data_IF_384771202281
#
_entry.id   IF_384771202281
#
_cell.length_a   1.000
_cell.length_b   1.000
_cell.length_c   1.000
_cell.angle_alpha   90.00
_cell.angle_beta   90.00
_cell.angle_gamma   90.00
#
_symmetry.space_group_name_H-M   'P 1'
#
loop_
_entity.id
_entity.type
_entity.pdbx_description
1 polymer ?
#
# COMPACT_ATOMS: atom_id res chain seq x y z
N UNK A 1 0.80 -0.28 24.70
CA UNK A 1 1.74 -0.72 25.62
C UNK A 1 3.03 -0.56 24.85
N UNK A 2 4.13 -0.64 24.99
CA UNK A 2 5.23 -0.99 24.15
C UNK A 2 5.76 -2.06 24.16
N UNK A 3 6.07 -2.95 22.96
CA UNK A 3 6.73 -4.23 22.76
C UNK A 3 7.63 -3.94 21.75
N UNK A 4 8.93 -4.69 21.37
CA UNK A 4 9.99 -4.02 21.01
C UNK A 4 10.59 -5.76 20.90
N UNK A 5 11.28 -6.26 20.04
CA UNK A 5 11.66 -7.42 19.73
C UNK A 5 13.08 -7.10 19.16
N UNK A 6 14.06 -7.53 19.19
CA UNK A 6 15.27 -7.35 19.09
C UNK A 6 15.70 -8.22 17.32
N UNK A 7 15.90 -9.65 17.82
CA UNK A 7 16.49 -11.05 17.01
C UNK A 7 15.78 -12.23 17.13
N UNK A 8 15.36 -12.81 16.42
CA UNK A 8 14.79 -14.01 16.19
C UNK A 8 15.20 -15.20 14.78
N UNK A 9 15.11 -16.05 14.86
CA UNK A 9 14.39 -16.77 13.38
C UNK A 9 13.21 -16.89 12.71
N UNK A 10 12.21 -16.56 13.81
CA UNK A 10 11.07 -16.91 13.82
C UNK A 10 10.50 -15.94 15.26
N UNK A 11 10.01 -14.75 14.98
CA UNK A 11 9.42 -13.57 16.04
C UNK A 11 7.57 -13.60 15.76
N UNK A 12 7.00 -13.68 16.88
CA UNK A 12 5.54 -13.26 17.07
C UNK A 12 5.17 -12.31 18.19
N UNK A 13 4.74 -11.72 17.55
CA UNK A 13 4.02 -10.74 18.40
C UNK A 13 2.58 -10.22 18.74
N UNK A 14 1.69 -10.35 19.54
CA UNK A 14 -0.13 -10.34 19.41
C UNK A 14 -0.13 -9.64 20.89
N UNK A 15 -0.91 -8.71 20.25
CA UNK A 15 -1.29 -7.79 21.62
C UNK A 15 -3.18 -7.54 20.90
N UNK A 16 -3.76 -7.23 21.90
CA UNK A 16 -5.10 -7.80 22.19
C UNK A 16 -5.68 -6.73 22.26
N UNK A 17 -5.78 -5.50 23.55
CA UNK A 17 -5.92 -4.57 24.07
C UNK A 17 -5.08 -3.06 24.39
N UNK A 18 -5.23 -2.13 23.50
CA UNK A 18 -4.62 -1.33 23.87
C UNK A 18 -5.40 0.67 23.80
N UNK A 19 -5.17 1.12 24.71
CA UNK A 19 -5.11 3.00 24.27
C UNK A 19 -4.21 3.35 23.49
N UNK A 20 -3.67 2.84 23.63
CA UNK A 20 -2.30 3.20 22.80
C UNK A 20 -1.28 1.71 22.61
N UNK A 21 -1.38 1.24 21.13
CA UNK A 21 -0.10 -0.11 21.36
C UNK A 21 0.98 0.69 20.06
N UNK A 22 1.95 0.23 20.83
CA UNK A 22 3.20 0.35 19.68
C UNK A 22 4.07 -1.42 19.66
N UNK A 23 4.11 -1.19 18.49
CA UNK A 23 5.12 -2.56 18.26
C UNK A 23 6.42 -2.29 17.28
N UNK A 24 7.36 -2.81 17.78
CA UNK A 24 8.88 -3.01 17.12
C UNK A 24 9.75 -4.10 17.05
N UNK A 25 9.85 -4.59 15.85
CA UNK A 25 10.79 -5.80 15.31
C UNK A 25 11.62 -5.33 14.66
N UNK A 26 13.33 -5.94 14.81
CA UNK A 26 14.36 -5.10 14.27
C UNK A 26 14.94 -6.49 13.65
N UNK A 27 14.96 -7.71 13.92
CA UNK A 27 15.29 -8.17 12.41
C UNK A 27 14.84 -9.55 13.09
N UNK A 28 14.20 -10.58 11.43
CA UNK A 28 13.60 -11.80 11.98
C UNK A 28 14.17 -12.83 10.51
N UNK A 29 14.09 -14.18 10.27
CA UNK A 29 13.62 -14.34 9.04
C UNK A 29 12.32 -14.77 8.38
N UNK A 30 11.55 -14.61 9.82
CA UNK A 30 10.01 -14.77 9.75
C UNK A 30 9.66 -13.55 10.97
N UNK A 31 8.76 -12.46 10.75
CA UNK A 31 8.19 -12.18 11.68
C UNK A 31 6.70 -11.97 11.27
N UNK A 32 5.91 -11.99 12.56
CA UNK A 32 4.62 -12.20 12.50
C UNK A 32 4.03 -11.47 13.85
N UNK A 33 3.01 -9.87 13.32
CA UNK A 33 3.10 -9.41 14.25
C UNK A 33 1.19 -9.03 13.85
N UNK A 34 0.26 -9.30 15.23
CA UNK A 34 -1.32 -8.95 15.22
C UNK A 34 -1.38 -7.83 16.42
N UNK A 35 -2.24 -7.14 15.88
CA UNK A 35 -3.15 -6.22 16.90
C UNK A 35 -4.22 -6.31 16.58
N UNK A 36 -5.21 -6.53 17.72
CA UNK A 36 -6.76 -6.87 17.61
C UNK A 36 -7.45 -5.44 17.60
N UNK A 37 -7.24 -4.51 18.91
CA UNK A 37 -7.90 -3.69 18.99
C UNK A 37 -7.27 -2.60 20.04
N UNK A 38 -7.28 -1.04 19.23
CA UNK A 38 -6.28 0.37 19.86
C UNK A 38 -7.26 1.53 19.34
N UNK A 39 -7.04 2.56 20.49
CA UNK A 39 -7.68 3.63 19.93
C UNK A 39 -6.59 4.33 18.70
N UNK A 40 -5.13 3.83 18.95
CA UNK A 40 -3.72 4.17 17.91
C UNK A 40 -2.94 3.18 18.01
N UNK A 41 -2.79 2.13 16.87
CA UNK A 41 -1.79 1.04 16.32
C UNK A 41 -0.29 1.61 15.93
N UNK A 42 0.50 1.57 16.33
CA UNK A 42 2.20 1.54 15.78
C UNK A 42 2.36 0.31 15.59
N UNK A 43 2.93 -0.17 13.92
CA UNK A 43 3.90 -1.82 14.48
C UNK A 43 5.23 -1.05 12.83
N UNK A 44 6.27 -1.23 13.50
CA UNK A 44 7.09 -0.79 12.70
C UNK A 44 7.57 -2.08 12.15
N UNK A 45 8.19 -2.52 11.11
CA UNK A 45 9.52 -3.47 11.09
C UNK A 45 10.28 -3.76 10.19
N UNK A 46 11.60 -3.52 10.76
CA UNK A 46 12.97 -2.99 10.09
C UNK A 46 13.22 -4.36 8.86
N UNK A 47 13.38 -5.77 9.18
CA UNK A 47 13.98 -6.79 8.41
C UNK A 47 13.62 -8.07 8.69
N UNK A 48 12.71 -8.78 7.34
CA UNK A 48 12.57 -9.84 7.24
C UNK A 48 13.28 -10.91 6.05
N UNK A 49 13.04 -12.12 5.88
CA UNK A 49 12.36 -12.53 4.77
C UNK A 49 11.17 -12.82 4.33
N UNK A 50 10.71 -13.28 5.71
CA UNK A 50 9.06 -12.62 5.52
C UNK A 50 8.11 -11.64 6.79
N UNK A 51 7.69 -10.88 6.28
CA UNK A 51 6.94 -10.26 7.54
C UNK A 51 5.56 -10.50 6.87
N UNK A 52 4.90 -10.27 8.34
CA UNK A 52 2.82 -10.53 8.35
C UNK A 52 2.80 -9.40 9.44
N UNK A 53 2.30 -8.20 9.36
CA UNK A 53 1.47 -7.45 10.17
C UNK A 53 -0.08 -7.74 9.90
N UNK A 54 -0.76 -7.72 10.38
CA UNK A 54 -2.15 -7.46 10.82
C UNK A 54 -3.15 -6.44 12.01
N UNK A 55 -3.76 -5.72 11.84
CA UNK A 55 -4.11 -4.71 12.35
C UNK A 55 -5.66 -4.52 12.08
N UNK A 56 -6.59 -5.12 13.18
CA UNK A 56 -7.75 -5.29 12.68
C UNK A 56 -8.88 -4.24 13.50
N UNK A 57 -8.58 -3.42 14.51
CA UNK A 57 -9.51 -2.21 14.92
C UNK A 57 -8.66 -0.97 15.79
N UNK A 58 -8.80 0.30 14.81
CA UNK A 58 -8.21 1.34 15.56
C UNK A 58 -9.04 2.52 14.89
N UNK A 59 -8.70 3.53 15.77
CA UNK A 59 -9.51 4.68 15.40
C UNK A 59 -7.68 5.26 14.32
N UNK A 60 -6.96 4.92 14.75
CA UNK A 60 -5.65 5.18 13.77
C UNK A 60 -4.41 4.49 13.63
N UNK A 61 -3.92 3.88 12.87
CA UNK A 61 -3.34 2.91 12.28
C UNK A 61 -2.57 3.33 11.34
N UNK A 62 -0.69 2.72 11.76
CA UNK A 62 -0.12 2.99 11.43
C UNK A 62 1.16 1.90 11.16
N UNK A 63 1.64 0.76 10.27
CA UNK A 63 2.20 -0.04 9.38
C UNK A 63 3.12 0.62 8.73
N UNK A 64 4.41 0.20 8.95
CA UNK A 64 5.89 0.54 7.95
C UNK A 64 6.39 -0.69 8.31
N UNK A 65 6.91 -1.15 7.76
CA UNK A 65 7.88 -2.19 6.76
C UNK A 65 8.52 -1.73 5.88
N UNK A 66 10.56 -2.37 6.37
CA UNK A 66 11.39 -1.45 5.22
C UNK A 66 11.68 -2.34 5.04
N UNK A 67 12.37 -3.82 5.28
CA UNK A 67 13.38 -5.01 4.04
C UNK A 67 12.49 -6.21 4.26
N UNK A 68 11.72 -6.61 3.49
CA UNK A 68 11.81 -7.98 3.00
C UNK A 68 11.82 -8.90 1.59
N UNK A 69 11.90 -9.91 1.56
CA UNK A 69 11.42 -10.40 0.37
C UNK A 69 10.46 -10.71 0.02
N UNK A 70 9.07 -10.96 1.17
CA UNK A 70 7.97 -11.07 1.01
C UNK A 70 7.31 -10.58 2.57
N UNK A 71 6.20 -9.30 1.94
CA UNK A 71 5.63 -8.35 3.27
C UNK A 71 4.08 -8.54 2.88
N UNK A 72 3.37 -8.78 4.06
CA UNK A 72 2.03 -8.80 3.52
C UNK A 72 1.69 -7.99 4.79
N UNK A 73 0.58 -6.54 4.69
CA UNK A 73 0.01 -6.27 5.68
C UNK A 73 -1.52 -6.02 5.35
N UNK A 74 -2.32 -6.30 6.44
CA UNK A 74 -3.29 -6.65 6.42
C UNK A 74 -4.07 -5.12 7.70
N UNK A 75 -4.71 -4.25 7.11
CA UNK A 75 -5.64 -3.58 7.63
C UNK A 75 -6.90 -3.14 7.70
N UNK A 76 -7.81 -3.68 9.07
CA UNK A 76 -8.99 -4.04 8.32
C UNK A 76 -10.40 -2.89 8.71
N UNK A 77 -10.10 -2.04 9.92
CA UNK A 77 -11.00 -0.87 10.03
C UNK A 77 -10.15 0.09 11.36
N UNK A 78 -10.10 1.41 10.55
CA UNK A 78 -9.92 2.65 10.89
C UNK A 78 -10.78 3.77 11.13
N UNK A 79 -10.22 4.97 11.27
CA UNK A 79 -10.48 6.27 10.80
C UNK A 79 -9.93 6.44 9.94
N UNK A 80 -8.31 6.52 10.30
CA UNK A 80 -6.82 6.93 9.81
C UNK A 80 -6.29 5.99 9.63
N UNK A 81 -5.64 5.67 8.34
CA UNK A 81 -4.83 3.92 8.28
C UNK A 81 -3.83 4.65 7.38
N UNK A 82 -2.38 4.11 7.97
CA UNK A 82 -1.45 4.71 7.08
C UNK A 82 -0.25 3.42 6.97
N UNK A 83 -0.15 3.02 5.61
CA UNK A 83 0.52 1.51 5.50
C UNK A 83 1.70 2.05 4.62
N UNK A 84 2.88 1.67 4.78
CA UNK A 84 4.30 1.84 4.42
C UNK A 84 5.01 0.08 3.88
N UNK A 85 4.89 0.43 2.51
CA UNK A 85 6.43 -0.35 2.62
C UNK A 85 7.18 -0.28 1.65
N UNK A 86 8.25 -0.38 2.26
CA UNK A 86 9.98 0.09 1.38
C UNK A 86 10.70 -0.15 0.58
N UNK A 87 10.51 -1.91 0.71
CA UNK A 87 11.23 -2.79 -0.10
C UNK A 87 11.28 -4.26 0.25
N UNK A 88 10.57 -4.75 -1.04
CA UNK A 88 9.95 -6.11 -1.47
C UNK A 88 10.83 -7.02 -2.38
N UNK A 89 10.70 -8.14 -2.34
CA UNK A 89 10.61 -8.84 -3.91
C UNK A 89 9.16 -9.17 -4.47
N UNK A 90 8.28 -9.28 -3.13
CA UNK A 90 6.91 -9.06 -3.30
C UNK A 90 6.03 -8.74 -2.09
N UNK A 91 5.05 -7.67 -2.52
CA UNK A 91 4.47 -7.26 -1.50
C UNK A 91 2.81 -7.16 -1.63
N UNK A 92 2.34 -7.46 -0.71
CA UNK A 92 0.82 -7.08 -0.50
C UNK A 92 0.05 -6.69 0.52
N UNK A 93 -0.54 -5.13 -0.07
CA UNK A 93 -1.25 -4.45 1.11
C UNK A 93 -2.33 -4.64 1.20
N UNK A 94 -3.12 -4.84 2.09
CA UNK A 94 -4.91 -4.58 1.84
C UNK A 94 -5.04 -4.18 3.38
N UNK A 95 -6.06 -3.03 2.72
CA UNK A 95 -6.82 -1.82 3.73
C UNK A 95 -8.07 -2.13 3.38
N UNK A 96 -9.25 -2.46 4.08
CA UNK A 96 -10.46 -2.65 3.87
C UNK A 96 -11.47 -1.84 4.46
N UNK A 97 -11.55 -0.90 5.57
CA UNK A 97 -12.36 0.40 5.89
C UNK A 97 -11.93 1.24 6.84
N UNK A 98 -11.70 2.29 6.12
CA UNK A 98 -11.36 4.18 6.68
C UNK A 98 -12.21 4.61 6.19
N UNK A 99 -11.93 5.85 7.13
CA UNK A 99 -12.25 7.30 6.51
C UNK A 99 -11.19 8.21 5.54
N UNK A 100 -9.79 8.01 6.20
CA UNK A 100 -9.07 8.32 5.54
C UNK A 100 -8.04 7.27 5.47
N UNK A 101 -6.99 6.74 3.69
CA UNK A 101 -6.35 5.57 4.21
C UNK A 101 -5.07 6.49 2.80
N UNK A 102 -3.69 5.77 2.97
CA UNK A 102 -2.59 6.21 2.50
C UNK A 102 -2.12 4.88 2.39
N UNK A 103 -1.82 4.69 1.27
CA UNK A 103 -1.07 3.00 0.84
C UNK A 103 -0.07 3.42 0.25
N UNK A 104 1.29 3.29 0.70
CA UNK A 104 2.68 3.72 -0.05
C UNK A 104 3.63 2.54 -0.29
N UNK A 105 3.97 1.79 -1.48
CA UNK A 105 4.71 0.86 -1.62
C UNK A 105 5.80 1.44 -2.47
N UNK A 106 7.09 1.37 -2.34
CA UNK A 106 8.33 2.19 -3.19
C UNK A 106 9.52 1.59 -4.06
N UNK A 107 9.09 0.05 -3.52
CA UNK A 107 10.27 -0.70 -4.85
C UNK A 107 10.05 -2.31 -4.12
N UNK A 108 9.53 -3.01 -4.99
CA UNK A 108 8.69 -4.42 -5.54
C UNK A 108 9.40 -5.22 -6.50
N UNK A 109 9.67 -6.42 -6.59
CA UNK A 109 9.32 -6.95 -8.02
C UNK A 109 7.67 -7.23 -8.29
N UNK A 110 6.81 -7.42 -7.49
CA UNK A 110 5.46 -7.75 -7.58
C UNK A 110 4.87 -6.71 -6.34
N UNK A 111 3.64 -6.01 -7.16
CA UNK A 111 3.67 -4.75 -5.77
C UNK A 111 1.79 -5.04 -5.98
N UNK A 112 0.78 -5.48 -4.72
CA UNK A 112 -0.12 -5.79 -5.13
C UNK A 112 -0.92 -4.79 -3.75
N UNK A 113 -1.48 -3.65 -4.52
CA UNK A 113 -2.39 -2.72 -3.23
C UNK A 113 -3.67 -3.21 -3.65
N UNK A 114 -4.66 -3.29 -2.46
CA UNK A 114 -5.83 -3.28 -2.51
C UNK A 114 -6.57 -2.46 -1.56
N UNK A 115 -7.73 -1.57 -1.60
CA UNK A 115 -8.30 -1.08 -0.88
C UNK A 115 -9.61 -1.09 -1.07
N UNK A 116 -10.96 -1.10 -0.02
CA UNK A 116 -12.26 -1.33 -0.47
C UNK A 116 -13.00 -0.31 -0.24
N UNK A 117 -13.00 0.53 1.04
CA UNK A 117 -14.07 1.27 1.51
C UNK A 117 -13.52 2.72 1.84
N UNK A 118 -13.31 3.37 1.37
CA UNK A 118 -12.90 5.10 1.96
C UNK A 118 -13.60 6.16 1.69
N UNK A 119 -13.62 7.02 2.74
CA UNK A 119 -13.78 8.84 2.30
C UNK A 119 -12.45 8.95 1.47
N UNK A 120 -11.37 9.13 1.61
CA UNK A 120 -10.30 9.28 0.80
C UNK A 120 -9.76 8.32 0.66
N UNK A 121 -8.96 7.81 -0.32
CA UNK A 121 -7.89 6.57 -0.63
C UNK A 121 -6.79 7.56 -1.38
N UNK A 122 -5.41 7.49 -1.04
CA UNK A 122 -4.86 7.63 -1.50
C UNK A 122 -3.41 6.48 -1.76
N UNK A 123 -3.21 5.89 -2.82
CA UNK A 123 -1.98 4.85 -3.56
C UNK A 123 -1.31 5.58 -4.05
N UNK A 124 -0.16 4.95 -3.53
CA UNK A 124 1.65 5.25 -4.54
C UNK A 124 2.14 3.69 -4.81
N UNK A 125 2.11 3.76 -5.95
CA UNK A 125 3.47 2.83 -5.89
C UNK A 125 4.66 3.44 -7.00
N UNK A 126 5.84 2.78 -6.44
CA UNK A 126 6.80 3.90 -7.47
C UNK A 126 7.72 2.95 -7.93
N UNK A 127 8.04 1.71 -7.67
CA UNK A 127 9.12 0.64 -8.67
C UNK A 127 8.72 -0.72 -8.78
N UNK A 128 8.00 -0.91 -9.38
CA UNK A 128 7.75 -2.79 -9.84
C UNK A 128 7.81 -2.89 -10.83
N UNK A 129 8.32 -4.55 -11.46
CA UNK A 129 7.77 -5.57 -12.47
C UNK A 129 6.35 -5.39 -12.72
N UNK A 130 5.72 -5.74 -11.89
CA UNK A 130 4.65 -5.91 -12.31
C UNK A 130 3.70 -4.79 -10.44
N UNK A 131 2.81 -4.15 -11.20
CA UNK A 131 1.62 -3.65 -10.17
C UNK A 131 0.79 -3.54 -10.42
N UNK A 132 -0.09 -4.41 -9.19
CA UNK A 132 -1.62 -4.47 -9.41
C UNK A 132 -1.86 -3.11 -8.38
N UNK A 133 -2.90 -2.04 -8.64
CA UNK A 133 -3.80 -1.66 -7.84
C UNK A 133 -4.97 -1.32 -7.83
N UNK A 134 -5.66 -1.66 -7.05
CA UNK A 134 -7.27 -1.81 -7.20
C UNK A 134 -7.71 -0.79 -5.78
N UNK A 135 -8.35 -0.12 -6.23
CA UNK A 135 -9.73 0.97 -5.44
C UNK A 135 -11.24 0.41 -5.69
N UNK A 136 -11.61 0.04 -4.25
CA UNK A 136 -13.48 -0.55 -4.83
C UNK A 136 -14.19 0.97 -4.38
N UNK A 137 -13.89 1.37 -3.47
CA UNK A 137 -15.40 2.33 -3.15
C UNK A 137 -14.88 3.80 -2.10
N UNK A 138 -14.12 4.79 -2.84
CA UNK A 138 -13.84 6.23 -2.43
C UNK A 138 -15.16 7.11 -3.08
N UNK A 139 -15.08 8.57 -1.73
CA UNK A 139 -15.76 9.40 -2.56
C UNK A 139 -14.58 10.41 -2.91
N UNK A 140 -13.04 10.14 -2.85
CA UNK A 140 -12.17 10.84 -3.51
C UNK A 140 -11.02 9.76 -3.65
N UNK A 141 -10.44 9.10 -4.76
CA UNK A 141 -9.13 8.66 -5.12
C UNK A 141 -8.10 9.08 -5.27
N UNK A 142 -6.77 8.74 -5.15
CA UNK A 142 -6.03 9.35 -5.90
C UNK A 142 -4.98 8.12 -5.84
N UNK A 143 -4.60 7.34 -7.47
CA UNK A 143 -3.58 6.36 -7.64
C UNK A 143 -2.89 6.67 -8.17
N UNK A 144 -1.57 7.03 -7.65
CA UNK A 144 -0.31 6.85 -8.42
C UNK A 144 0.60 5.82 -8.72
N UNK A 145 0.99 4.86 -10.31
CA UNK A 145 1.87 3.97 -10.19
C UNK A 145 3.09 4.99 -11.48
N UNK A 146 4.25 5.26 -10.58
CA UNK A 146 5.40 5.86 -11.90
C UNK A 146 6.15 4.62 -12.51
N UNK A 147 6.61 3.35 -12.10
CA UNK A 147 7.50 2.56 -12.74
C UNK A 147 7.65 0.80 -13.17
N UNK A 148 6.31 0.60 -13.56
CA UNK A 148 6.02 -0.65 -14.26
C UNK A 148 6.99 -1.19 -15.18
N UNK A 149 7.15 -2.71 -15.19
CA UNK A 149 7.07 -3.23 -16.50
C UNK A 149 5.78 -3.70 -17.06
N UNK A 150 4.92 -3.72 -16.05
CA UNK A 150 3.33 -4.10 -16.31
C UNK A 150 2.49 -3.37 -15.07
N UNK A 151 1.87 -2.68 -15.48
CA UNK A 151 1.04 -2.47 -14.32
C UNK A 151 -0.64 -2.17 -14.88
N UNK A 152 -1.63 -2.53 -13.67
CA UNK A 152 -2.99 -2.67 -13.81
C UNK A 152 -3.73 -1.78 -12.84
N UNK A 153 -4.04 -0.97 -12.87
CA UNK A 153 -4.90 0.62 -11.96
C UNK A 153 -6.48 0.06 -12.34
N UNK A 154 -7.47 -0.58 -11.15
CA UNK A 154 -8.81 -0.41 -11.46
C UNK A 154 -9.20 0.10 -10.00
N UNK A 155 -10.27 1.41 -9.97
CA UNK A 155 -11.05 2.26 -9.15
C UNK A 155 -12.77 2.34 -9.99
N UNK A 156 -13.46 1.70 -8.60
CA UNK A 156 -14.45 1.98 -8.53
C UNK A 156 -14.92 3.07 -7.99
N UNK A 157 -15.57 4.23 -9.08
CA UNK A 157 -16.01 5.37 -8.21
C UNK A 157 -17.52 5.50 -7.47
N UNK A 158 -17.71 6.06 -6.61
CA UNK A 158 -19.24 6.21 -6.27
C UNK A 158 -19.58 7.85 -6.09
N UNK A 159 -18.28 8.22 -6.37
CA UNK A 159 -17.92 10.28 -5.70
C UNK A 159 -17.67 10.96 -6.79
N UNK A 160 -17.21 12.40 -6.36
CA UNK A 160 -17.02 13.42 -7.33
C UNK A 160 -15.40 13.56 -7.67
N UNK A 161 -14.35 13.29 -7.50
CA UNK A 161 -13.15 12.95 -7.87
C UNK A 161 -11.91 11.98 -7.66
N UNK A 162 -11.73 11.65 -8.73
CA UNK A 162 -11.00 10.70 -9.11
C UNK A 162 -9.53 10.99 -9.80
N UNK A 163 -8.66 10.66 -9.67
CA UNK A 163 -7.50 10.79 -10.39
C UNK A 163 -6.17 9.48 -10.11
N UNK A 164 -6.34 8.74 -11.48
CA UNK A 164 -5.68 7.99 -11.72
C UNK A 164 -4.48 8.20 -13.03
N UNK A 165 -3.36 7.97 -11.98
CA UNK A 165 -2.43 8.32 -13.11
C UNK A 165 -0.89 7.05 -12.80
N UNK A 166 -0.65 6.76 -14.19
CA UNK A 166 0.51 5.61 -14.12
C UNK A 166 1.50 6.02 -15.20
N UNK A 167 2.52 6.59 -14.97
CA UNK A 167 4.04 6.90 -15.69
C UNK A 167 4.63 5.60 -16.36
N UNK A 168 4.76 5.55 -17.65
CA UNK A 168 5.08 4.61 -18.32
C UNK A 168 6.57 3.98 -18.08
N UNK A 169 6.88 2.81 -17.84
CA UNK A 169 7.61 2.00 -18.00
C UNK A 169 6.81 1.07 -19.40
N UNK A 170 8.14 0.30 -19.96
CA UNK A 170 8.08 -0.11 -21.51
C UNK A 170 6.42 -1.06 -21.54
N UNK A 171 5.28 -1.28 -21.21
CA UNK A 171 4.48 -2.14 -21.31
C UNK A 171 2.85 -1.62 -21.33
N UNK A 172 2.01 -2.41 -22.01
CA UNK A 172 0.55 -2.47 -21.40
C UNK A 172 0.20 -1.96 -20.18
N UNK A 173 -0.89 -0.84 -20.44
CA UNK A 173 -1.45 -0.02 -19.62
C UNK A 173 -3.11 -0.52 -20.23
N UNK A 174 -3.64 -1.13 -18.77
CA UNK A 174 -4.99 -1.17 -18.69
C UNK A 174 -5.74 -0.92 -17.54
N UNK A 175 -6.02 0.69 -17.80
CA UNK A 175 -6.53 1.70 -16.60
C UNK A 175 -8.07 1.16 -17.41
N UNK A 176 -9.38 1.05 -15.94
CA UNK A 176 -10.27 0.86 -16.14
C UNK A 176 -10.90 1.30 -14.99
N UNK A 177 -11.29 2.65 -15.40
CA UNK A 177 -12.93 3.14 -14.65
C UNK A 177 -14.13 3.30 -14.65
N UNK A 178 -15.06 2.61 -13.81
CA UNK A 178 -16.04 2.39 -14.06
C UNK A 178 -16.97 3.80 -13.36
N UNK A 179 -16.83 4.93 -14.14
CA UNK A 179 -17.55 6.38 -13.87
C UNK A 179 -19.23 6.00 -13.56
N UNK A 180 -19.65 6.43 -12.46
CA UNK A 180 -20.96 6.57 -12.76
C UNK A 180 -21.43 7.90 -12.22
N UNK A 181 -20.59 9.03 -12.24
CA UNK A 181 -20.88 10.56 -12.27
C UNK A 181 -20.19 11.42 -13.27
N UNK A 182 -19.97 12.71 -13.02
CA UNK A 182 -20.16 13.88 -13.80
C UNK A 182 -18.41 14.26 -13.49
N UNK A 183 -17.63 13.61 -14.73
CA UNK A 183 -16.36 13.98 -14.69
C UNK A 183 -15.60 14.97 -14.81
N UNK A 184 -14.45 15.42 -14.41
CA UNK A 184 -13.39 16.63 -15.07
C UNK A 184 -12.19 15.70 -15.05
N UNK A 185 -11.65 15.66 -16.15
CA UNK A 185 -10.55 14.92 -16.85
C UNK A 185 -9.21 13.83 -16.27
N UNK A 186 -9.41 12.75 -16.85
CA UNK A 186 -8.56 11.92 -16.91
C UNK A 186 -6.98 13.21 -17.49
N UNK A 187 -5.74 12.88 -16.65
CA UNK A 187 -4.74 13.67 -17.56
C UNK A 187 -4.03 12.46 -17.78
N UNK A 188 -3.81 12.16 -19.15
CA UNK A 188 -2.75 11.58 -19.96
C UNK A 188 -1.56 12.34 -19.96
N UNK A 189 -0.57 11.99 -19.64
CA UNK A 189 0.88 12.77 -19.01
C UNK A 189 1.51 11.76 -20.70
N UNK A 190 1.16 12.56 -22.03
CA UNK A 190 1.70 12.30 -22.77
C UNK A 190 3.62 12.13 -23.00
N UNK A 191 4.04 10.85 -22.69
CA UNK A 191 5.43 11.08 -22.69
C UNK A 191 5.87 11.63 -24.34
N UNK A 192 6.75 12.58 -24.38
CA UNK A 192 6.98 13.00 -25.64
C UNK A 192 8.08 12.44 -25.89
N UNK A 193 8.70 11.29 -26.50
CA UNK A 193 10.21 10.20 -26.37
C UNK A 193 11.26 11.00 -26.82
N UNK A 194 12.04 11.32 -26.83
CA UNK A 194 12.92 11.61 -27.10
C UNK A 194 13.68 10.59 -28.34
N UNK A 195 13.63 10.65 -29.04
CA UNK A 195 14.56 9.44 -29.87
C UNK A 195 16.01 9.92 -29.96
N UNK A 196 16.68 9.16 -29.12
CA UNK A 196 17.89 9.33 -29.36
C UNK A 196 18.60 8.38 -30.01
N UNK A 197 18.51 9.48 -31.22
CA UNK A 197 19.57 8.80 -32.52
C UNK A 197 20.94 8.55 -32.44
N UNK A 198 21.26 7.25 -32.42
CA UNK A 198 22.77 6.28 -32.14
C UNK A 198 23.30 7.33 -33.56
N UNK A 199 24.42 7.66 -32.91
CA UNK A 199 25.80 8.47 -34.09
C UNK A 199 26.02 7.68 -35.24
N UNK A 200 26.67 8.74 -36.28
CA UNK A 200 28.08 8.53 -37.26
C UNK A 200 28.73 9.92 -37.13
#
# INVERSE_FOLDING_TARGET
MVEVTETGTTETVVTETGTTETVTTETGTTETVVTETGTTESVTTESGTTETVVTETGTTETVTTETGTTETEVTETGTSEAVTTETGTTETEVTETGTTEAVVTETGTTETVVTETGTTESVTTETGTTETVTTETGTTEAVVTETGTTETVTAEDTGTGDFAAADTGTAEETGTSEETGTAEEAVTVEDTGAAETSGE
#
